data_IF_147987968987
#
_entry.id   IF_147987968987
#
_cell.length_a   1.000
_cell.length_b   1.000
_cell.length_c   1.000
_cell.angle_alpha   90.00
_cell.angle_beta   90.00
_cell.angle_gamma   90.00
#
_symmetry.space_group_name_H-M   'P 1'
#
loop_
_entity.id
_entity.type
_entity.pdbx_description
1 polymer ?
#
# COMPACT_ATOMS: atom_id res chain seq x y z
N UNK A 1 -45.97 -14.98 27.70
CA UNK A 1 -44.68 -13.54 27.89
C UNK A 1 -43.46 -14.18 28.50
N UNK A 2 -42.71 -13.79 27.34
CA UNK A 2 -41.40 -12.95 27.79
C UNK A 2 -40.61 -12.08 26.56
N UNK A 3 -40.98 -10.69 26.96
CA UNK A 3 -40.16 -10.19 26.11
C UNK A 3 -39.49 -9.85 25.10
N UNK A 4 -40.17 -9.22 23.83
CA UNK A 4 -39.58 -8.76 22.62
C UNK A 4 -38.17 -8.01 22.87
N UNK A 5 -36.79 -8.19 22.72
CA UNK A 5 -35.66 -7.50 22.43
C UNK A 5 -35.77 -7.09 21.05
N UNK A 6 -36.23 -6.06 20.55
CA UNK A 6 -35.70 -5.53 19.82
C UNK A 6 -33.96 -5.23 19.10
N UNK A 7 -33.75 -6.00 18.21
CA UNK A 7 -32.39 -5.68 17.28
C UNK A 7 -32.01 -4.69 16.61
N UNK A 8 -31.68 -3.57 17.30
CA UNK A 8 -30.81 -2.34 16.58
C UNK A 8 -30.05 -2.75 15.63
N UNK A 9 -30.66 -2.44 14.18
CA UNK A 9 -29.57 -2.47 13.28
C UNK A 9 -28.96 -1.83 13.71
N UNK A 10 -27.20 -1.94 13.49
CA UNK A 10 -26.39 -1.00 13.05
C UNK A 10 -26.24 -0.63 11.90
N UNK A 11 -26.83 0.16 11.23
CA UNK A 11 -26.55 0.87 9.83
C UNK A 11 -24.92 1.02 9.83
N UNK A 12 -24.14 0.40 9.46
CA UNK A 12 -22.59 0.57 8.34
C UNK A 12 -22.43 2.24 8.73
N UNK A 13 -21.79 2.89 9.00
CA UNK A 13 -21.52 4.51 9.12
C UNK A 13 -20.44 4.10 7.69
N UNK A 14 -20.93 4.34 6.66
CA UNK A 14 -20.02 4.82 5.59
C UNK A 14 -18.99 6.17 6.62
N UNK A 15 -18.17 6.10 7.23
CA UNK A 15 -17.26 7.46 7.43
C UNK A 15 -16.52 7.95 6.77
N UNK A 16 -17.62 9.22 6.18
CA UNK A 16 -16.89 10.41 4.60
C UNK A 16 -15.84 10.97 5.71
N UNK A 17 -14.32 10.80 5.70
CA UNK A 17 -13.53 11.32 6.18
C UNK A 17 -13.37 13.10 5.48
N UNK A 18 -14.36 13.78 6.39
CA UNK A 18 -13.93 15.43 6.43
C UNK A 18 -13.17 15.74 7.76
N UNK A 19 -12.03 15.08 7.42
CA UNK A 19 -11.08 15.68 8.38
C UNK A 19 -10.31 16.46 7.90
N UNK A 20 -10.63 17.74 7.89
CA UNK A 20 -9.70 19.31 6.66
C UNK A 20 -8.07 18.98 8.01
N UNK A 21 -7.23 18.09 7.43
CA UNK A 21 -6.40 17.68 7.80
C UNK A 21 -5.74 19.07 7.14
N UNK A 22 -5.37 20.57 8.10
CA UNK A 22 -4.34 21.57 7.61
C UNK A 22 -2.83 20.84 6.27
N UNK A 23 -2.92 20.70 5.10
CA UNK A 23 -1.64 20.21 4.39
C UNK A 23 -0.78 21.32 5.01
N UNK A 24 -0.53 22.18 5.61
CA UNK A 24 0.45 22.84 6.05
C UNK A 24 1.01 22.48 7.48
N UNK A 25 0.42 21.81 7.89
CA UNK A 25 0.64 20.90 9.22
C UNK A 25 1.46 19.58 9.13
N UNK A 26 1.51 19.07 7.60
CA UNK A 26 2.22 17.81 7.63
C UNK A 26 3.52 17.77 7.81
N UNK A 27 4.36 17.08 8.43
CA UNK A 27 5.34 16.76 8.87
C UNK A 27 6.21 15.91 8.33
N UNK A 28 7.80 15.70 7.81
CA UNK A 28 8.20 14.47 7.61
C UNK A 28 9.49 13.95 8.67
N UNK A 29 8.92 12.63 9.18
CA UNK A 29 8.66 12.36 10.35
C UNK A 29 10.67 11.72 10.26
N UNK A 30 10.86 11.99 11.26
CA UNK A 30 12.68 11.25 11.83
C UNK A 30 12.90 9.90 11.81
N UNK A 31 14.25 9.21 11.96
CA UNK A 31 14.64 8.20 12.14
C UNK A 31 14.24 8.18 13.69
N UNK A 32 15.12 9.02 14.29
CA UNK A 32 14.50 8.73 15.93
C UNK A 32 13.18 8.81 16.47
N UNK A 33 12.43 9.37 15.45
CA UNK A 33 10.46 8.98 16.51
C UNK A 33 10.12 7.44 15.66
N UNK A 34 10.93 7.26 14.54
CA UNK A 34 10.68 5.94 13.87
C UNK A 34 11.08 4.78 14.87
N UNK A 35 12.46 5.17 15.69
CA UNK A 35 12.92 4.02 16.55
C UNK A 35 11.95 4.26 17.80
N UNK A 36 11.68 4.96 17.91
CA UNK A 36 10.47 5.49 19.32
C UNK A 36 8.84 5.10 18.91
N UNK A 37 8.71 4.87 18.10
CA UNK A 37 7.06 4.40 17.67
C UNK A 37 6.93 3.02 17.77
N UNK A 38 5.42 3.41 19.13
CA UNK A 38 5.17 2.01 19.42
C UNK A 38 4.50 0.95 18.12
N UNK A 39 5.41 -0.32 17.83
CA UNK A 39 4.98 -1.06 16.82
C UNK A 39 3.66 -2.25 17.47
N UNK A 40 3.73 -2.38 18.70
CA UNK A 40 2.60 -3.47 19.08
C UNK A 40 0.94 -2.72 19.58
N UNK A 41 0.83 -2.51 18.76
CA UNK A 41 -0.83 -2.29 18.14
C UNK A 41 -1.48 -3.55 17.85
N UNK A 42 -2.55 -3.36 18.10
CA UNK A 42 -3.49 -4.20 17.46
C UNK A 42 -4.00 -3.94 15.77
N UNK A 43 -4.18 -2.42 15.34
CA UNK A 43 -4.59 -2.16 14.13
C UNK A 43 -3.31 -0.83 14.04
N UNK A 44 -2.91 -0.27 13.21
CA UNK A 44 -2.21 0.76 12.58
C UNK A 44 -3.03 1.76 13.24
N UNK A 45 -2.94 2.40 13.99
CA UNK A 45 -3.80 4.12 14.23
C UNK A 45 -3.99 4.81 12.74
N UNK A 46 -4.95 5.26 12.16
CA UNK A 46 -5.02 6.34 11.42
C UNK A 46 -5.23 7.96 12.24
N UNK A 47 -5.41 8.41 13.36
CA UNK A 47 -5.54 9.05 13.83
C UNK A 47 -4.58 9.20 15.57
N UNK A 48 -4.54 10.24 15.87
CA UNK A 48 -3.51 10.59 17.45
C UNK A 48 -2.48 10.52 17.30
N UNK A 49 -1.54 10.34 18.22
CA UNK A 49 -0.39 10.62 18.52
C UNK A 49 0.51 9.60 17.81
N UNK A 50 0.43 8.39 17.52
CA UNK A 50 1.57 6.98 17.41
C UNK A 50 0.88 6.67 15.30
N UNK A 51 1.12 7.86 14.92
CA UNK A 51 0.56 7.98 13.14
C UNK A 51 1.62 6.92 12.41
N UNK A 52 2.93 6.72 12.95
CA UNK A 52 4.27 6.56 11.97
C UNK A 52 3.94 5.05 12.22
N UNK A 53 3.63 4.04 12.40
CA UNK A 53 2.94 2.36 12.05
C UNK A 53 1.95 2.77 11.10
N UNK A 54 0.90 3.65 10.86
CA UNK A 54 0.29 3.88 9.41
C UNK A 54 0.84 4.62 8.52
N UNK A 55 1.55 5.47 8.66
CA UNK A 55 2.71 5.84 7.81
C UNK A 55 3.25 5.16 6.83
N UNK A 56 4.22 4.07 8.03
CA UNK A 56 4.88 3.44 7.26
C UNK A 56 4.80 2.44 6.33
N UNK A 57 3.33 1.66 6.65
CA UNK A 57 2.82 0.97 5.99
C UNK A 57 1.57 0.78 4.84
N UNK A 58 1.30 2.39 4.78
CA UNK A 58 0.08 2.81 3.50
C UNK A 58 0.23 3.95 3.16
N UNK A 59 1.31 4.80 3.51
CA UNK A 59 2.03 5.70 2.46
C UNK A 59 2.39 5.43 1.26
N UNK A 60 2.47 6.17 -0.10
CA UNK A 60 2.36 6.14 -1.06
C UNK A 60 3.26 7.34 -1.57
N UNK A 61 4.05 6.67 -2.72
CA UNK A 61 4.99 7.93 -3.48
C UNK A 61 4.22 8.76 -4.33
N UNK A 62 4.45 9.82 -4.97
CA UNK A 62 3.92 10.68 -5.76
C UNK A 62 4.82 11.77 -6.42
N UNK A 63 4.81 11.97 -7.55
CA UNK A 63 5.09 12.98 -8.54
C UNK A 63 4.70 14.87 -8.12
N UNK A 64 3.94 14.54 -7.06
CA UNK A 64 3.75 16.07 -6.88
C UNK A 64 4.76 16.49 -5.84
N UNK A 65 4.82 17.75 -5.31
CA UNK A 65 5.91 17.79 -4.07
C UNK A 65 5.31 18.09 -3.23
N UNK A 66 5.63 17.60 -2.05
CA UNK A 66 5.13 17.99 -0.44
C UNK A 66 4.71 16.56 -0.61
N UNK A 67 3.86 17.13 1.13
CA UNK A 67 3.11 15.83 1.66
C UNK A 67 1.89 15.99 1.61
N UNK A 68 0.77 15.02 1.35
CA UNK A 68 -0.88 15.20 1.05
C UNK A 68 -0.98 13.92 1.61
N UNK A 69 -2.27 13.98 2.62
CA UNK A 69 -3.27 12.62 2.78
C UNK A 69 -3.61 11.60 1.61
N UNK A 70 -2.77 10.09 2.14
CA UNK A 70 -3.23 9.20 1.20
C UNK A 70 -4.87 9.14 0.74
N UNK A 71 -5.58 9.79 -0.12
CA UNK A 71 -7.24 9.60 0.35
C UNK A 71 -7.53 7.93 -0.35
N UNK A 72 -6.85 7.67 -0.99
CA UNK A 72 -6.92 6.21 -1.80
C UNK A 72 -6.81 5.16 -1.09
N UNK A 73 -6.03 5.01 0.01
CA UNK A 73 -5.95 4.06 1.40
C UNK A 73 -6.58 4.43 2.44
N UNK A 74 -7.48 6.13 2.49
CA UNK A 74 -8.03 6.01 3.38
C UNK A 74 -6.91 6.14 5.06
N UNK A 75 -5.25 5.85 4.87
CA UNK A 75 -4.77 6.21 6.00
C UNK A 75 -3.35 5.96 5.28
N UNK A 76 -2.37 6.91 6.03
CA UNK A 76 -1.13 7.37 5.62
C UNK A 76 -1.06 8.37 4.79
N UNK A 77 -0.12 8.83 3.99
CA UNK A 77 0.37 9.85 3.53
C UNK A 77 0.70 9.34 1.66
N UNK A 78 0.77 10.75 0.80
CA UNK A 78 1.40 10.77 -0.31
C UNK A 78 2.40 11.68 -0.20
N UNK A 79 3.74 11.24 -0.84
CA UNK A 79 4.83 12.14 -0.48
C UNK A 79 5.75 12.48 -2.06
N UNK A 80 6.25 13.46 -1.94
CA UNK A 80 7.01 13.74 -3.49
C UNK A 80 8.47 13.54 -3.15
N UNK A 81 9.33 13.90 -4.66
CA UNK A 81 10.81 13.97 -4.53
C UNK A 81 11.37 14.69 -3.98
N UNK A 82 10.47 16.02 -3.53
CA UNK A 82 11.53 16.78 -2.58
C UNK A 82 11.68 15.93 -0.99
N UNK A 83 10.20 15.42 -0.85
CA UNK A 83 10.33 14.77 0.72
C UNK A 83 11.26 13.78 0.39
N UNK A 84 11.53 12.70 -0.66
CA UNK A 84 12.45 11.73 -0.75
C UNK A 84 13.98 12.40 -0.70
N UNK A 85 14.16 13.60 -1.26
CA UNK A 85 14.79 14.38 -1.22
C UNK A 85 15.97 14.67 0.07
N UNK A 86 14.93 15.53 1.13
CA UNK A 86 14.62 15.87 2.27
C UNK A 86 15.04 14.89 3.16
N UNK A 87 14.37 13.73 3.07
CA UNK A 87 14.85 12.39 4.24
C UNK A 87 16.24 11.99 3.69
N UNK A 88 16.29 11.34 2.66
CA UNK A 88 17.95 10.96 2.29
C UNK A 88 18.70 12.06 2.32
N UNK A 89 18.74 13.09 2.22
CA UNK A 89 19.96 14.05 2.78
C UNK A 89 19.97 14.03 4.06
N UNK A 90 18.93 14.33 5.27
CA UNK A 90 19.14 14.41 6.53
C UNK A 90 19.52 13.02 7.16
N UNK A 91 19.30 12.16 6.80
CA UNK A 91 19.72 10.84 6.68
C UNK A 91 21.03 10.14 6.72
N UNK A 92 22.06 10.92 5.35
CA UNK A 92 22.76 10.29 5.05
C UNK A 92 22.60 9.22 4.14
N UNK A 93 21.23 8.73 3.55
CA UNK A 93 20.87 7.49 3.21
C UNK A 93 20.80 8.09 1.30
N UNK A 94 20.74 7.11 0.58
CA UNK A 94 21.02 7.13 -0.72
C UNK A 94 20.32 5.94 -1.50
N UNK A 95 19.45 5.34 -0.52
CA UNK A 95 18.18 4.58 -1.32
C UNK A 95 17.12 4.34 -0.36
N UNK A 96 16.02 4.64 -0.76
CA UNK A 96 14.46 4.18 0.06
C UNK A 96 14.04 2.96 -0.92
N UNK A 97 13.88 1.59 -0.55
CA UNK A 97 13.03 0.69 -0.99
C UNK A 97 11.94 0.16 -0.58
N UNK A 98 11.09 0.49 -1.29
CA UNK A 98 9.70 0.01 -0.90
C UNK A 98 8.94 -1.26 -1.82
N UNK A 99 8.00 -1.45 -1.27
CA UNK A 99 7.09 -2.64 -2.14
C UNK A 99 5.58 -1.80 -2.30
N UNK A 100 4.23 -2.48 -1.38
CA UNK A 100 3.19 -2.22 -1.39
C UNK A 100 2.46 -2.00 -2.42
N UNK A 101 2.81 -1.37 -3.57
CA UNK A 101 1.89 -1.27 -4.59
C UNK A 101 2.40 -2.03 -5.54
N UNK A 102 1.14 -2.86 -6.05
CA UNK A 102 1.09 -3.75 -7.34
C UNK A 102 0.66 -3.20 -8.92
N UNK A 103 0.65 -3.92 -9.62
CA UNK A 103 0.13 -3.78 -11.04
C UNK A 103 -1.28 -3.18 -11.13
N UNK A 104 -2.16 -3.58 -9.80
CA UNK A 104 -3.50 -3.25 -9.79
C UNK A 104 -3.66 -1.71 -9.38
N UNK A 105 -2.81 -1.22 -8.43
CA UNK A 105 -2.81 -0.11 -7.97
C UNK A 105 -2.13 0.65 -8.74
N UNK A 106 -1.07 0.47 -9.70
CA UNK A 106 -0.38 1.56 -10.20
C UNK A 106 -0.95 1.24 -11.85
N UNK A 107 -2.18 0.18 -12.03
CA UNK A 107 -3.00 0.55 -13.18
C UNK A 107 -3.89 2.17 -12.92
N UNK A 108 -4.15 2.07 -11.77
CA UNK A 108 -4.84 3.40 -11.21
C UNK A 108 -4.30 5.12 -11.17
N UNK A 109 -2.81 4.54 -11.36
CA UNK A 109 -1.45 5.73 -11.12
C UNK A 109 -1.11 6.43 -12.49
N UNK A 110 -1.95 7.59 -13.05
CA UNK A 110 -1.40 8.10 -13.95
C UNK A 110 -0.04 9.01 -13.50
N UNK A 111 0.88 8.95 -11.97
CA UNK A 111 1.73 10.23 -12.16
C UNK A 111 3.04 8.79 -12.14
N UNK A 112 2.68 7.88 -12.12
CA UNK A 112 3.73 6.69 -11.72
C UNK A 112 3.69 5.89 -12.74
N UNK A 113 5.13 4.74 -13.30
CA UNK A 113 5.12 4.02 -14.20
C UNK A 113 4.73 2.71 -13.73
N UNK A 114 4.14 1.94 -14.50
CA UNK A 114 3.85 0.37 -14.34
C UNK A 114 4.53 -0.42 -13.82
N UNK A 115 3.67 -1.33 -13.48
CA UNK A 115 4.98 -2.58 -13.01
C UNK A 115 5.43 -4.03 -14.11
N UNK A 116 5.28 -3.50 -14.89
CA UNK A 116 5.50 -4.72 -15.76
C UNK A 116 6.53 -5.43 -15.67
N UNK A 117 7.39 -5.09 -15.11
CA UNK A 117 9.08 -5.92 -14.90
C UNK A 117 9.15 -6.01 -13.29
N UNK A 118 8.15 -5.81 -12.49
CA UNK A 118 8.24 -6.12 -11.34
C UNK A 118 8.79 -4.86 -10.18
N UNK A 119 9.44 -3.65 -10.93
CA UNK A 119 9.99 -2.69 -10.14
C UNK A 119 10.03 -1.36 -11.07
N UNK A 120 9.96 -0.47 -10.38
CA UNK A 120 10.45 1.24 -10.77
C UNK A 120 10.81 1.94 -9.91
N UNK A 121 11.76 3.21 -10.61
CA UNK A 121 12.47 4.06 -9.78
C UNK A 121 11.74 5.02 -9.52
N UNK A 122 10.26 5.50 -9.13
CA UNK A 122 9.55 6.34 -8.74
C UNK A 122 10.07 7.89 -8.50
N UNK A 123 11.22 8.07 -7.70
CA UNK A 123 11.66 9.23 -7.60
C UNK A 123 13.69 9.02 -7.42
N UNK A 124 14.35 10.17 -8.75
CA UNK A 124 15.42 9.93 -8.60
C UNK A 124 15.76 11.24 -8.25
N UNK A 125 15.92 11.56 -7.49
CA UNK A 125 16.77 12.48 -6.90
C UNK A 125 18.11 12.92 -6.67
N UNK A 126 18.76 14.31 -6.31
CA UNK A 126 20.07 14.61 -5.64
C UNK A 126 20.82 13.69 -4.94
N UNK A 127 20.13 13.48 -3.81
CA UNK A 127 20.97 12.08 -3.00
C UNK A 127 20.76 10.89 -3.39
N UNK A 128 19.81 10.20 -4.17
CA UNK A 128 19.47 9.07 -4.36
C UNK A 128 18.17 8.59 -4.90
N UNK A 129 17.75 7.42 -5.26
CA UNK A 129 16.84 7.33 -5.37
C UNK A 129 14.75 6.61 -4.66
N UNK A 130 14.17 6.67 -4.90
CA UNK A 130 13.78 5.60 -4.47
C UNK A 130 12.84 4.62 -5.12
N UNK A 131 12.21 3.52 -4.87
CA UNK A 131 12.36 2.42 -5.58
C UNK A 131 11.12 1.57 -5.17
N UNK A 132 10.32 1.17 -6.00
CA UNK A 132 9.07 0.39 -5.60
C UNK A 132 9.34 -1.07 -6.12
N UNK A 133 9.75 -2.01 -5.49
CA UNK A 133 9.70 -3.52 -5.60
C UNK A 133 8.41 -4.34 -5.49
N UNK A 134 7.88 -5.16 -6.45
CA UNK A 134 6.91 -6.12 -6.72
C UNK A 134 7.09 -7.24 -6.85
N UNK A 135 7.20 -8.55 -5.74
CA UNK A 135 7.64 -9.17 -5.82
C UNK A 135 6.25 -10.92 -6.27
N UNK A 136 5.75 -10.47 -6.72
CA UNK A 136 4.18 -11.14 -6.96
C UNK A 136 4.35 -10.96 -8.85
N UNK A 137 4.71 -12.19 -9.36
CA UNK A 137 4.03 -12.20 -10.69
C UNK A 137 2.61 -12.45 -11.35
N UNK A 138 2.06 -12.29 -12.37
CA UNK A 138 1.09 -11.96 -12.97
C UNK A 138 0.27 -12.15 -11.81
N UNK A 139 0.39 -10.62 -11.01
CA UNK A 139 -1.10 -10.68 -9.81
C UNK A 139 -2.00 -9.85 -10.22
N UNK A 140 -3.21 -9.96 -9.68
CA UNK A 140 -3.78 -11.27 -8.88
C UNK A 140 -3.50 -12.28 -9.03
N UNK A 141 -3.93 -13.36 -8.04
CA UNK A 141 -4.02 -14.53 -8.42
C UNK A 141 -4.91 -14.99 -8.95
N UNK A 142 -6.30 -14.66 -7.83
CA UNK A 142 -7.59 -14.51 -8.45
C UNK A 142 -8.10 -12.98 -8.68
N UNK A 143 -8.86 -12.87 -10.00
CA UNK A 143 -9.51 -12.14 -10.26
C UNK A 143 -10.53 -12.12 -10.86
N UNK A 144 -11.47 -11.50 -11.08
CA UNK A 144 -13.09 -11.77 -12.44
C UNK A 144 -12.65 -11.05 -14.21
N UNK A 145 -11.66 -10.83 -14.12
CA UNK A 145 -11.45 -10.19 -15.28
C UNK A 145 -10.70 -11.52 -16.18
N UNK A 146 -10.77 -11.91 -17.13
CA UNK A 146 -9.93 -13.06 -17.92
C UNK A 146 -8.43 -12.39 -18.29
N UNK A 147 -8.87 -11.04 -18.79
CA UNK A 147 -7.60 -9.82 -19.00
C UNK A 147 -6.55 -9.86 -18.06
N UNK A 148 -4.99 -10.56 -17.84
CA UNK A 148 -4.26 -10.47 -16.76
C UNK A 148 -3.34 -9.58 -16.99
N UNK A 149 -2.76 -8.92 -15.70
CA UNK A 149 -1.92 -7.83 -15.27
C UNK A 149 -0.21 -8.44 -16.16
N UNK A 150 0.02 -9.58 -16.24
CA UNK A 150 0.88 -10.62 -16.37
C UNK A 150 2.78 -9.98 -16.38
N UNK A 151 2.56 -8.85 -14.85
CA UNK A 151 3.77 -8.34 -14.60
C UNK A 151 4.68 -9.10 -14.19
N UNK A 152 5.72 -8.90 -14.00
CA UNK A 152 7.21 -10.20 -13.74
C UNK A 152 6.80 -9.90 -12.03
N UNK A 153 7.52 -10.54 -11.44
CA UNK A 153 8.02 -10.21 -10.46
C UNK A 153 9.49 -9.94 -10.27
N UNK A 154 10.32 -8.96 -8.94
CA UNK A 154 10.96 -8.86 -9.12
C UNK A 154 11.95 -9.19 -7.30
N UNK A 155 13.14 -8.86 -7.78
CA UNK A 155 13.98 -8.82 -6.42
C UNK A 155 15.43 -8.00 -6.57
N UNK A 156 15.83 -7.60 -5.72
CA UNK A 156 17.17 -7.06 -5.28
C UNK A 156 18.23 -7.25 -4.58
N UNK A 157 18.89 -7.19 -5.55
CA UNK A 157 20.69 -7.44 -4.83
C UNK A 157 21.13 -6.46 -4.96
N UNK A 158 21.60 -6.32 -3.24
CA UNK A 158 22.19 -4.73 -2.84
C UNK A 158 23.88 -5.48 -2.78
N UNK A 159 24.80 -5.56 -3.27
CA UNK A 159 26.53 -5.63 -3.16
C UNK A 159 27.31 -4.67 -2.57
N UNK A 160 28.13 -5.48 -1.31
CA UNK A 160 29.55 -4.55 -1.36
C UNK A 160 30.18 -3.82 -2.39
N UNK A 161 31.15 -3.08 -2.28
CA UNK A 161 31.32 -1.89 -1.32
C UNK A 161 30.11 -1.12 -1.31
N UNK A 162 29.02 -0.65 -2.53
CA UNK A 162 28.66 0.35 -2.82
C UNK A 162 27.30 0.24 -2.37
N UNK A 163 26.38 -0.84 -1.60
CA UNK A 163 24.92 -1.30 -1.57
C UNK A 163 24.00 0.10 -2.17
N UNK A 164 24.64 1.20 -3.10
CA UNK A 164 23.70 2.51 -3.32
C UNK A 164 22.88 2.18 -4.96
N UNK A 165 24.03 1.16 -5.63
CA UNK A 165 23.84 0.72 -7.21
C UNK A 165 22.86 -0.61 -6.58
N UNK A 166 21.30 -0.75 -6.93
CA UNK A 166 21.04 -2.35 -7.00
C UNK A 166 20.66 -2.61 -8.01
N UNK A 167 20.92 -4.14 -7.70
CA UNK A 167 20.69 -5.07 -8.90
C UNK A 167 19.40 -6.18 -9.15
N UNK A 168 18.56 -5.63 -10.10
CA UNK A 168 17.16 -6.08 -10.33
C UNK A 168 17.36 -7.00 -11.01
N UNK A 169 16.48 -7.86 -10.73
CA UNK A 169 16.02 -9.92 -10.92
C UNK A 169 14.95 -9.77 -11.00
N UNK A 170 14.31 -9.53 -12.52
CA UNK A 170 12.97 -10.01 -12.72
C UNK A 170 12.96 -11.45 -13.01
N UNK A 171 11.43 -12.14 -12.77
CA UNK A 171 11.13 -13.41 -12.77
C UNK A 171 10.15 -13.26 -13.30
N UNK A 172 9.39 -14.21 -14.02
CA UNK A 172 8.35 -14.66 -14.19
C UNK A 172 7.30 -15.61 -13.37
N UNK A 173 5.72 -15.45 -13.63
CA UNK A 173 5.15 -16.69 -12.66
C UNK A 173 5.13 -18.20 -13.61
N UNK A 174 5.41 -18.83 -12.88
CA UNK A 174 5.65 -20.34 -13.30
C UNK A 174 4.08 -20.78 -13.58
N UNK A 175 3.78 -21.23 -14.25
CA UNK A 175 2.75 -21.75 -15.12
C UNK A 175 2.50 -23.30 -15.79
N UNK A 176 1.60 -24.16 -15.27
CA UNK A 176 -0.20 -23.49 -14.61
C UNK A 176 0.61 -23.20 -13.14
N UNK A 177 -0.18 -22.63 -12.59
CA UNK A 177 -0.19 -22.23 -11.33
C UNK A 177 -0.96 -23.46 -10.26
N UNK A 178 -0.78 -24.25 -8.99
CA UNK A 178 -1.13 -25.18 -8.61
C UNK A 178 -2.70 -24.71 -8.27
N UNK A 179 -3.88 -25.12 -8.26
CA UNK A 179 -5.43 -25.69 -8.37
C UNK A 179 -5.31 -24.47 -6.95
N UNK A 180 -6.15 -23.70 -6.35
CA UNK A 180 -6.14 -23.33 -5.07
C UNK A 180 -7.79 -22.60 -5.05
N UNK A 181 -8.48 -22.26 -4.17
CA UNK A 181 -10.02 -21.68 -3.82
C UNK A 181 -9.28 -20.99 -3.29
N UNK A 182 -10.29 -19.89 -3.61
CA UNK A 182 -10.12 -18.18 -3.08
C UNK A 182 -10.89 -18.28 -1.30
N UNK A 183 -10.15 -17.20 -1.13
CA UNK A 183 -10.91 -17.46 0.68
C UNK A 183 -11.99 -16.66 0.91
N UNK A 184 -11.93 -15.10 -0.37
CA UNK A 184 -13.33 -14.62 -0.49
C UNK A 184 -13.78 -14.51 -1.71
N UNK A 185 -14.86 -14.18 -2.15
CA UNK A 185 -15.74 -13.64 -3.19
C UNK A 185 -14.76 -12.85 -3.98
N UNK A 186 -13.87 -13.13 -4.87
CA UNK A 186 -12.98 -11.86 -5.29
C UNK A 186 -13.71 -11.37 -6.95
N UNK A 187 -15.10 -11.88 -7.05
CA UNK A 187 -15.79 -11.14 -7.82
C UNK A 187 -16.05 -9.81 -7.44
N UNK A 188 -16.64 -9.68 -6.63
CA UNK A 188 -17.30 -8.81 -5.91
C UNK A 188 -16.10 -7.37 -5.54
N UNK A 189 -14.79 -7.81 -4.83
CA UNK A 189 -13.58 -7.55 -4.78
C UNK A 189 -12.48 -7.33 -5.24
N UNK A 190 -12.54 -6.49 -6.23
CA UNK A 190 -11.67 -6.79 -7.79
C UNK A 190 -10.01 -5.77 -7.10
N UNK A 191 -10.25 -5.10 -6.45
CA UNK A 191 -9.27 -4.40 -5.88
C UNK A 191 -8.75 -4.44 -4.40
N UNK A 192 -7.40 -4.67 -4.27
CA UNK A 192 -6.33 -5.26 -3.41
C UNK A 192 -6.66 -3.24 -2.09
N UNK A 193 -7.22 -2.74 -2.83
CA UNK A 193 -7.15 -1.07 -2.35
C UNK A 193 -8.15 -1.02 -1.47
N UNK A 194 -9.44 -1.72 -1.78
CA UNK A 194 -10.65 -2.18 -1.27
C UNK A 194 -10.55 -2.75 0.12
N UNK A 195 -11.03 -1.97 1.28
CA UNK A 195 -11.38 -2.91 2.55
C UNK A 195 -12.45 -3.96 2.16
N UNK A 196 -12.28 -5.19 2.41
CA UNK A 196 -13.21 -6.09 2.55
C UNK A 196 -13.92 -6.16 3.59
N UNK A 197 -15.26 -5.99 3.34
CA UNK A 197 -16.54 -5.79 3.94
C UNK A 197 -17.00 -7.41 4.48
N UNK A 198 -16.14 -7.40 5.19
CA UNK A 198 -16.48 -8.84 5.92
C UNK A 198 -18.25 -9.50 6.62
N UNK A 199 -18.68 -7.87 6.67
CA UNK A 199 -20.02 -8.14 7.53
C UNK A 199 -21.22 -8.40 6.12
N UNK A 200 -20.69 -8.71 4.88
CA UNK A 200 -21.55 -8.71 3.79
C UNK A 200 -21.52 -10.01 3.37
N UNK A 201 -20.47 -11.04 3.65
CA UNK A 201 -19.50 -12.20 3.42
C UNK A 201 -21.01 -13.68 4.82
N UNK A 202 -21.13 -12.71 6.05
CA UNK A 202 -22.35 -13.65 6.54
C UNK A 202 -23.61 -14.17 6.09
N UNK A 203 -24.32 -13.15 5.44
CA UNK A 203 -25.34 -13.87 4.27
C UNK A 203 -25.24 -14.82 3.61
N UNK A 204 -24.05 -15.02 3.09
CA UNK A 204 -24.02 -16.53 2.01
C UNK A 204 -24.32 -17.85 2.71
N UNK A 205 -24.81 -18.06 3.81
CA UNK A 205 -24.95 -19.20 4.56
C UNK A 205 -25.96 -19.93 4.83
N UNK A 206 -27.32 -19.89 4.14
CA UNK A 206 -28.58 -19.80 4.59
C UNK A 206 -29.23 -20.09 3.33
N UNK A 207 -29.05 -21.02 2.50
CA UNK A 207 -30.81 -21.23 1.81
C UNK A 207 -30.20 -23.11 1.49
N UNK A 208 -30.61 -23.69 2.24
CA UNK A 208 -31.36 -25.38 2.19
C UNK A 208 -32.77 -24.81 1.09
#
# INVERSE_FOLDING_TARGET
MPTKRTKKGKKGNKYKANSTVDPTLMKLGSLDELLKARRTVLDPPWEGSNLIPGDVLWSDPSLEMGLSSNKERGIGLLWGPDITQQFLYTNNLKLIIRSHEGPDARDKRHDLLGMDNGYTIDHHVECGKLITLFSAPDYPQFQASEDRYNNCGAYIVLNPPDFSTPVFHSFEAVKPRPAANPYYDFEDVIDSDEELNLGAMDSGSASS
#
